data_IF_171793434909
#
_entry.id   IF_171793434909
#
_cell.length_a   1.000
_cell.length_b   1.000
_cell.length_c   1.000
_cell.angle_alpha   90.00
_cell.angle_beta   90.00
_cell.angle_gamma   90.00
#
_symmetry.space_group_name_H-M   'P 1'
#
loop_
_entity.id
_entity.type
_entity.pdbx_description
1 polymer ?
#
# COMPACT_ATOMS: atom_id res chain seq x y z
N UNK A 1 20.03 -2.02 2.15
CA UNK A 1 18.84 -1.92 0.90
C UNK A 1 17.64 -1.80 1.60
N UNK A 2 16.69 -0.94 0.69
CA UNK A 2 16.04 -0.33 1.14
C UNK A 2 14.58 -0.91 1.96
N UNK A 3 13.93 -1.16 1.99
CA UNK A 3 12.61 -1.42 2.63
C UNK A 3 11.80 -1.00 1.70
N UNK A 4 10.69 -2.31 1.38
CA UNK A 4 9.56 -1.66 0.52
C UNK A 4 8.40 -1.67 0.99
N UNK A 5 7.79 -0.58 0.12
CA UNK A 5 6.21 0.01 0.76
C UNK A 5 5.18 -0.70 -0.28
N UNK A 6 3.96 -1.58 0.28
CA UNK A 6 3.54 -1.92 -0.82
C UNK A 6 1.97 -1.01 -0.55
N UNK A 7 1.04 -0.46 -0.84
CA UNK A 7 -0.04 -0.28 -1.08
C UNK A 7 -1.41 -1.07 -1.33
N UNK A 8 -2.34 -1.59 -1.01
CA UNK A 8 -3.10 -2.59 -1.36
C UNK A 8 -4.26 -2.13 -1.58
N UNK A 9 -4.97 -1.87 -2.71
CA UNK A 9 -6.09 -1.06 -2.94
C UNK A 9 -7.06 -1.51 -4.11
N UNK A 10 -8.24 -1.21 -4.20
CA UNK A 10 -9.25 -1.36 -4.98
C UNK A 10 -9.82 0.32 -5.61
N UNK A 11 -10.39 -0.05 -6.88
CA UNK A 11 -10.18 1.24 -7.76
C UNK A 11 -12.39 1.56 -6.81
N UNK A 12 -13.03 0.58 -6.68
CA UNK A 12 -14.50 0.65 -5.94
C UNK A 12 -14.04 0.90 -4.21
N UNK A 13 -13.11 0.97 -4.06
CA UNK A 13 -13.06 1.14 -2.33
C UNK A 13 -13.09 2.81 -2.35
N UNK A 14 -13.84 3.13 -1.25
CA UNK A 14 -13.68 4.33 -0.69
C UNK A 14 -12.56 5.03 0.38
N UNK A 15 -12.28 4.11 1.34
CA UNK A 15 -11.49 4.52 2.11
C UNK A 15 -9.57 4.51 1.17
N UNK A 16 -9.58 3.40 -0.01
CA UNK A 16 -8.72 3.59 -0.62
C UNK A 16 -8.57 5.07 -1.77
N UNK A 17 -9.50 5.50 -1.96
CA UNK A 17 -9.69 6.89 -2.77
C UNK A 17 -9.39 7.81 -2.34
N UNK A 18 -9.70 7.79 -0.93
CA UNK A 18 -8.91 8.61 0.22
C UNK A 18 -7.83 8.88 1.04
N UNK A 19 -7.16 7.59 0.75
CA UNK A 19 -5.83 7.51 0.71
C UNK A 19 -4.88 8.11 -0.31
N UNK A 20 -5.36 8.14 -1.46
CA UNK A 20 -4.73 8.68 -2.65
C UNK A 20 -4.83 9.74 -3.01
N UNK A 21 -5.98 10.75 -2.61
CA UNK A 21 -5.77 11.92 -1.72
C UNK A 21 -5.34 12.70 -0.97
N UNK A 22 -4.99 11.91 0.36
CA UNK A 22 -3.79 12.23 1.14
C UNK A 22 -2.90 12.04 0.78
N UNK A 23 -2.68 11.66 0.28
CA UNK A 23 -1.07 10.57 -0.39
C UNK A 23 -0.39 11.96 -1.51
N UNK A 24 -1.60 12.79 -1.85
CA UNK A 24 -1.00 13.46 -2.87
C UNK A 24 -0.83 14.97 -2.52
N UNK A 25 -1.53 15.18 -1.06
CA UNK A 25 -1.59 16.39 0.08
C UNK A 25 -0.11 15.92 0.55
N UNK A 26 0.43 15.26 0.49
CA UNK A 26 1.72 14.99 1.67
C UNK A 26 2.77 15.64 0.90
N UNK A 27 3.53 16.51 1.71
CA UNK A 27 4.56 17.19 1.01
C UNK A 27 6.12 16.58 1.82
N UNK A 28 6.18 14.70 1.52
CA UNK A 28 6.94 14.12 1.95
C UNK A 28 7.64 13.62 0.32
N UNK A 29 8.81 13.66 -0.12
CA UNK A 29 9.03 13.43 -1.12
C UNK A 29 9.57 11.38 -0.98
N UNK A 30 9.32 10.89 0.26
CA UNK A 30 9.39 9.55 0.75
C UNK A 30 8.32 8.93 0.43
N UNK A 31 7.65 9.91 -0.11
CA UNK A 31 5.45 8.98 -0.23
C UNK A 31 5.45 8.33 -1.15
N UNK A 32 6.63 8.86 -2.63
CA UNK A 32 6.87 8.19 -4.13
C UNK A 32 7.50 6.89 -4.05
N UNK A 33 7.71 6.38 -3.11
CA UNK A 33 8.48 5.43 -2.82
C UNK A 33 7.96 3.92 -2.77
N UNK A 34 6.37 4.51 -2.03
CA UNK A 34 5.13 3.57 -1.81
C UNK A 34 4.55 3.06 -3.35
N UNK A 35 4.77 1.90 -3.70
CA UNK A 35 4.11 1.25 -4.39
C UNK A 35 2.63 0.47 -4.44
N UNK A 36 1.90 1.22 -5.52
CA UNK A 36 0.60 1.19 -5.51
C UNK A 36 0.17 -0.42 -5.94
N UNK A 37 -0.27 -1.13 -5.31
CA UNK A 37 -0.76 -2.29 -5.70
C UNK A 37 -2.02 -2.60 -5.99
N UNK A 38 -3.00 -2.70 -7.28
CA UNK A 38 -4.59 -2.53 -7.88
C UNK A 38 -4.55 -4.21 -6.99
N UNK A 39 -5.64 -4.32 -6.58
CA UNK A 39 -6.81 -5.70 -6.65
C UNK A 39 -7.38 -5.57 -7.35
N UNK A 40 -8.27 -4.62 -8.28
CA UNK A 40 -9.62 -5.10 -8.96
C UNK A 40 -9.60 -4.40 -10.21
N UNK A 41 -9.75 -5.09 -11.18
CA UNK A 41 -9.99 -4.91 -12.63
C UNK A 41 -11.08 -4.29 -12.82
N UNK A 42 -11.30 -3.03 -13.35
CA UNK A 42 -12.15 -2.29 -14.03
C UNK A 42 -12.62 -2.25 -15.31
N UNK A 43 -11.49 -2.31 -15.72
CA UNK A 43 -11.01 -2.25 -17.60
C UNK A 43 -11.08 -3.87 -18.34
N UNK A 44 -11.33 -3.84 -19.01
CA UNK A 44 -10.37 -5.06 -20.08
C UNK A 44 -9.08 -5.73 -19.49
N UNK A 45 -8.29 -4.97 -18.99
CA UNK A 45 -6.92 -5.48 -18.76
C UNK A 45 -7.15 -5.81 -17.39
N UNK A 46 -6.87 -7.36 -17.15
CA UNK A 46 -6.81 -8.10 -16.23
C UNK A 46 -5.55 -7.53 -14.90
N UNK A 47 -6.49 -8.29 -13.45
CA UNK A 47 -4.84 -7.78 -12.83
C UNK A 47 -3.87 -8.50 -13.13
N UNK A 48 -2.91 -7.74 -12.86
CA UNK A 48 -1.31 -8.76 -13.09
C UNK A 48 -1.52 -10.04 -12.11
N UNK A 49 -0.74 -11.36 -12.04
CA UNK A 49 -0.79 -11.90 -11.33
C UNK A 49 0.06 -12.01 -10.20
N UNK A 50 1.14 -11.29 -10.78
CA UNK A 50 1.95 -10.93 -9.03
C UNK A 50 1.64 -9.86 -8.71
N UNK A 51 0.34 -8.93 -8.55
CA UNK A 51 -0.54 -8.23 -7.44
C UNK A 51 -1.20 -9.59 -7.04
N UNK A 52 -1.78 -10.41 -7.21
CA UNK A 52 -2.99 -10.89 -6.23
C UNK A 52 -1.41 -12.26 -5.83
N UNK A 53 -0.29 -12.63 -6.36
CA UNK A 53 0.61 -13.30 -5.49
C UNK A 53 1.21 -12.35 -4.13
N UNK A 54 1.14 -10.95 -4.39
CA UNK A 54 1.60 -10.09 -2.94
C UNK A 54 0.57 -10.53 -1.78
N UNK A 55 -0.77 -10.70 -2.39
CA UNK A 55 -1.61 -10.36 -1.93
C UNK A 55 -1.99 -11.49 -0.91
N UNK A 56 -1.69 -12.34 -1.44
CA UNK A 56 -2.13 -14.12 -1.09
C UNK A 56 -0.61 -14.04 -0.27
N UNK A 57 0.69 -13.58 -0.20
CA UNK A 57 1.62 -14.16 0.50
C UNK A 57 1.66 -12.94 1.90
N UNK A 58 0.88 -11.73 1.69
CA UNK A 58 0.72 -11.28 3.29
C UNK A 58 -0.45 -11.38 3.66
N UNK A 59 -1.38 -12.37 3.38
CA UNK A 59 -2.67 -12.54 3.73
C UNK A 59 -3.55 -11.16 3.80
N UNK A 60 -3.47 -10.05 2.45
CA UNK A 60 -4.17 -9.35 2.60
C UNK A 60 -5.88 -9.71 1.83
N UNK A 61 -6.38 -9.32 2.54
CA UNK A 61 -7.98 -9.41 2.69
C UNK A 61 -9.34 -8.87 2.71
N UNK A 62 -8.48 -7.85 2.63
CA UNK A 62 -9.49 -6.36 2.90
C UNK A 62 -8.30 -4.77 1.98
N UNK A 63 -9.04 -3.90 1.99
CA UNK A 63 -8.40 -2.63 1.50
C UNK A 63 -8.88 -1.38 1.76
N UNK A 64 -8.37 -0.35 2.20
CA UNK A 64 -6.42 -0.32 1.96
C UNK A 64 -5.81 -0.94 3.29
N UNK A 65 -4.94 -1.33 2.65
CA UNK A 65 -3.84 -2.28 3.43
C UNK A 65 -2.64 -2.01 3.01
N UNK A 66 -1.64 -1.40 4.22
CA UNK A 66 0.14 -0.55 3.84
C UNK A 66 0.86 -1.95 4.27
N UNK A 67 1.75 -2.72 3.46
CA UNK A 67 2.87 -3.59 3.97
C UNK A 67 4.06 -3.02 3.99
N UNK A 68 5.02 -3.48 5.20
CA UNK A 68 6.10 -2.22 4.87
C UNK A 68 6.67 -3.92 5.11
N UNK A 69 8.08 -3.99 4.16
CA UNK A 69 8.90 -5.34 3.84
C UNK A 69 10.34 -4.61 4.39
N UNK A 70 11.60 -5.55 3.96
CA UNK A 70 12.82 -5.78 4.32
C UNK A 70 13.27 -5.67 2.51
N UNK A 71 13.78 -5.74 1.91
CA UNK A 71 14.80 -6.39 0.98
C UNK A 71 14.59 -7.31 0.57
N UNK A 72 14.60 -8.55 1.45
CA UNK A 72 13.97 -10.01 1.80
C UNK A 72 12.74 -10.05 1.49
N UNK A 73 11.84 -9.36 1.87
CA UNK A 73 10.35 -9.53 1.35
C UNK A 73 9.94 -9.96 3.16
N UNK A 74 10.70 -10.08 4.18
CA UNK A 74 9.99 -10.44 5.03
C UNK A 74 8.94 -9.03 5.69
N UNK A 75 7.48 -9.09 6.38
CA UNK A 75 7.29 -8.26 6.61
C UNK A 75 7.78 -7.63 8.00
N UNK A 76 7.81 -6.41 8.27
CA UNK A 76 8.11 -5.25 8.98
C UNK A 76 6.64 -5.04 10.10
N UNK A 77 5.92 -4.49 8.99
CA UNK A 77 4.59 -3.73 9.19
C UNK A 77 3.60 -3.61 8.42
N UNK A 78 2.03 -4.11 8.96
CA UNK A 78 1.07 -3.79 8.44
C UNK A 78 0.24 -2.65 9.16
N UNK A 79 -0.54 -1.73 8.11
CA UNK A 79 -1.76 -1.17 8.77
C UNK A 79 -2.84 -1.31 7.50
N UNK A 80 -4.11 -1.53 8.56
CA UNK A 80 -5.30 -1.87 7.69
C UNK A 80 -6.16 -0.82 8.11
N UNK A 81 -6.47 0.00 6.91
CA UNK A 81 -7.81 0.72 6.27
C UNK A 81 -7.06 2.07 6.31
N UNK A 82 -8.41 2.84 6.07
CA UNK A 82 -7.58 4.25 5.97
C UNK A 82 -6.81 5.08 6.76
N UNK A 83 -7.68 4.89 7.32
CA UNK A 83 -7.35 5.94 9.16
C UNK A 83 -5.89 4.95 9.75
N UNK A 84 -5.82 4.04 9.63
CA UNK A 84 -4.71 3.04 10.31
C UNK A 84 -3.38 3.77 9.14
N UNK A 85 -3.97 3.85 8.13
CA UNK A 85 -2.16 4.28 7.08
C UNK A 85 -1.94 5.75 7.27
N UNK A 86 -3.15 6.61 6.95
CA UNK A 86 -3.03 8.15 7.09
C UNK A 86 -2.35 8.94 8.20
N UNK A 87 -2.96 8.09 9.45
CA UNK A 87 -2.52 8.23 10.84
C UNK A 87 -1.19 8.54 10.96
N UNK A 88 -0.57 6.80 10.34
CA UNK A 88 0.87 6.38 10.58
C UNK A 88 1.88 6.81 9.74
N UNK A 89 1.57 7.26 8.08
CA UNK A 89 2.27 7.47 7.29
C UNK A 89 3.48 8.13 7.72
N UNK A 90 3.56 8.92 8.32
CA UNK A 90 4.64 10.01 8.24
C UNK A 90 5.56 9.02 9.18
N UNK A 91 5.06 8.80 10.48
CA UNK A 91 5.99 7.84 10.83
C UNK A 91 6.16 6.52 10.71
N UNK A 92 6.22 6.29 9.74
CA UNK A 92 6.48 4.90 8.92
C UNK A 92 7.55 5.57 8.07
N UNK A 93 7.55 6.60 7.38
CA UNK A 93 8.08 6.91 6.42
C UNK A 93 9.71 7.51 7.03
N UNK A 94 9.32 7.69 8.24
CA UNK A 94 10.60 8.12 9.01
C UNK A 94 11.36 7.02 9.74
N UNK A 95 10.67 6.29 9.75
CA UNK A 95 11.34 4.71 10.50
C UNK A 95 11.54 3.61 9.67
N UNK A 96 11.03 3.74 8.36
CA UNK A 96 11.66 2.49 7.79
C UNK A 96 12.21 3.60 6.03
N UNK A 97 12.03 4.10 5.89
CA UNK A 97 12.40 4.86 4.56
C UNK A 97 13.65 5.59 3.93
#
# INVERSE_FOLDING_TARGET
MPNRFYLFSKQSCGPCALVDKYFKGVKDERISIIGKVDLEDFTDVPIPQENLDLAKKYGVTATPVLIITDADGVKLEEKVGGMGITQNIRSLLQEYA
#
